data_IF_285950655390
#
_entry.id   IF_285950655390
#
_cell.length_a   1.000
_cell.length_b   1.000
_cell.length_c   1.000
_cell.angle_alpha   90.00
_cell.angle_beta   90.00
_cell.angle_gamma   90.00
#
_symmetry.space_group_name_H-M   'P 1'
#
loop_
_entity.id
_entity.type
_entity.pdbx_description
1 polymer ?
#
# COMPACT_ATOMS: atom_id res chain seq x y z
N UNK A 1 -2.97 25.57 49.94
CA UNK A 1 -3.74 26.51 49.53
C UNK A 1 -3.55 27.68 49.09
N UNK A 2 -2.90 28.42 49.91
CA UNK A 2 -2.95 29.88 50.25
C UNK A 2 -1.81 30.27 49.33
N UNK A 3 -0.57 30.04 49.32
CA UNK A 3 0.78 30.01 47.70
C UNK A 3 0.41 30.49 46.89
N UNK A 4 -0.68 29.72 46.01
CA UNK A 4 -0.93 29.90 44.72
C UNK A 4 -2.22 31.04 44.53
N UNK A 5 -2.79 31.67 45.57
CA UNK A 5 -3.45 32.74 45.20
C UNK A 5 -2.38 34.09 45.40
N UNK A 6 -0.94 34.02 46.12
CA UNK A 6 -0.39 34.82 45.85
C UNK A 6 0.52 35.39 44.51
N UNK A 7 0.70 34.50 43.56
CA UNK A 7 1.02 34.08 42.76
C UNK A 7 0.18 35.15 41.30
N UNK A 8 -0.99 34.54 41.43
CA UNK A 8 -2.38 35.56 40.56
C UNK A 8 -2.42 36.75 40.82
N UNK A 9 -2.29 37.90 41.71
CA UNK A 9 -2.13 39.18 42.59
C UNK A 9 -1.61 40.12 41.38
N UNK A 10 -0.25 40.14 40.78
CA UNK A 10 1.05 40.70 40.14
C UNK A 10 0.68 40.59 39.28
N UNK A 11 0.36 39.31 38.56
CA UNK A 11 0.22 38.78 36.63
C UNK A 11 -1.30 39.85 36.56
N UNK A 12 -2.09 39.90 36.57
CA UNK A 12 -4.04 40.43 37.12
C UNK A 12 -3.61 41.81 36.48
N UNK A 13 -2.18 42.20 37.50
CA UNK A 13 -2.28 43.81 37.07
C UNK A 13 -1.27 44.16 35.95
N UNK A 14 -0.20 43.51 35.75
CA UNK A 14 0.62 43.44 34.13
C UNK A 14 -0.27 43.21 33.14
N UNK A 15 -1.36 42.30 33.06
CA UNK A 15 -2.16 42.28 32.11
C UNK A 15 -2.86 43.39 31.85
N UNK A 16 -3.70 44.07 32.65
CA UNK A 16 -4.52 45.08 33.04
C UNK A 16 -4.06 46.47 31.94
N UNK A 17 -2.42 46.47 32.97
CA UNK A 17 -1.87 47.83 32.29
C UNK A 17 -1.66 47.88 30.58
N UNK A 18 -1.33 46.74 30.08
CA UNK A 18 -1.20 46.77 28.32
C UNK A 18 -1.91 45.91 27.74
N UNK A 19 -3.29 45.98 27.37
CA UNK A 19 -4.09 45.17 26.94
C UNK A 19 -3.70 44.81 25.93
N UNK A 20 -3.12 45.67 24.51
CA UNK A 20 -2.84 45.22 23.26
C UNK A 20 -1.49 44.38 22.99
N UNK A 21 -0.55 44.80 24.02
CA UNK A 21 0.49 43.89 24.30
C UNK A 21 0.40 42.36 24.91
N UNK A 22 -0.44 42.33 25.31
CA UNK A 22 -1.31 41.09 26.08
C UNK A 22 -1.86 40.26 24.80
N UNK A 23 -2.81 40.80 24.08
CA UNK A 23 -3.42 40.12 22.77
C UNK A 23 -2.16 40.24 21.68
N UNK A 24 -1.55 40.73 21.09
CA UNK A 24 -0.41 40.50 20.54
C UNK A 24 0.34 38.90 21.19
N UNK A 25 0.73 39.15 22.30
CA UNK A 25 1.50 37.62 23.18
C UNK A 25 0.58 36.43 22.83
N UNK A 26 -0.58 36.88 23.49
CA UNK A 26 -1.69 35.29 23.44
C UNK A 26 -1.72 35.07 21.67
N UNK A 27 -2.10 36.06 21.01
CA UNK A 27 -1.96 35.90 19.11
C UNK A 27 -0.51 35.09 18.46
N UNK A 28 0.06 35.39 19.03
CA UNK A 28 1.53 34.89 18.65
C UNK A 28 1.78 33.46 19.63
N UNK A 29 1.14 33.10 20.64
CA UNK A 29 0.98 31.34 21.12
C UNK A 29 0.40 31.01 20.60
N UNK A 30 -1.11 31.61 19.94
CA UNK A 30 -2.31 30.78 19.33
C UNK A 30 -1.72 30.53 18.19
N UNK A 31 -1.08 31.10 17.28
CA UNK A 31 -0.67 31.18 15.83
C UNK A 31 0.45 29.95 15.95
N UNK A 32 1.02 29.90 16.78
CA UNK A 32 2.63 28.98 17.20
C UNK A 32 1.90 27.67 17.45
N UNK A 33 0.56 27.33 18.08
CA UNK A 33 -0.37 26.12 18.52
C UNK A 33 -0.96 25.76 17.36
N UNK A 34 -1.45 26.74 16.47
CA UNK A 34 -2.33 26.35 15.65
C UNK A 34 -1.26 25.78 14.31
N UNK A 35 -0.16 26.35 14.13
CA UNK A 35 0.71 25.95 13.04
C UNK A 35 1.28 24.65 13.40
N UNK A 36 1.78 24.03 14.89
CA UNK A 36 2.40 22.93 14.83
C UNK A 36 0.70 22.10 14.79
N UNK A 37 -0.30 22.35 15.29
CA UNK A 37 -1.37 21.37 15.00
C UNK A 37 -1.52 21.22 13.44
N UNK A 38 -1.45 21.95 12.58
CA UNK A 38 -1.88 21.92 11.17
C UNK A 38 -0.79 21.16 11.06
N UNK A 39 0.44 21.10 11.09
CA UNK A 39 1.72 20.22 10.60
C UNK A 39 1.67 18.98 11.09
N UNK A 40 1.12 18.66 11.99
CA UNK A 40 1.13 17.38 12.76
C UNK A 40 -0.58 16.53 12.40
N UNK A 41 -1.45 17.30 12.07
CA UNK A 41 -2.80 16.71 11.15
C UNK A 41 -2.22 16.49 9.95
N UNK A 42 -1.17 17.03 8.75
CA UNK A 42 -0.60 16.90 7.77
C UNK A 42 -0.14 15.72 7.59
N UNK A 43 0.82 15.53 8.43
CA UNK A 43 1.67 14.84 8.87
C UNK A 43 1.00 13.58 8.97
N UNK A 44 -0.03 13.46 10.07
CA UNK A 44 -0.85 12.37 10.37
C UNK A 44 -1.99 11.66 9.21
N UNK A 45 -1.78 12.67 8.28
CA UNK A 45 -3.01 12.28 7.25
C UNK A 45 -2.08 11.33 6.37
N UNK A 46 -1.12 11.83 6.09
CA UNK A 46 0.01 11.48 5.02
C UNK A 46 0.29 9.92 5.71
N UNK A 47 0.82 10.15 6.61
CA UNK A 47 1.24 8.56 7.68
C UNK A 47 0.04 7.65 6.87
N UNK A 48 -1.12 7.96 7.52
CA UNK A 48 -2.04 7.15 7.72
C UNK A 48 -2.73 6.48 6.27
N UNK A 49 -2.01 8.16 5.20
CA UNK A 49 -2.81 7.18 3.73
C UNK A 49 -1.32 6.07 3.08
N UNK A 50 -0.31 6.30 3.85
CA UNK A 50 0.90 5.40 3.24
C UNK A 50 0.36 3.71 3.82
N UNK A 51 0.23 3.90 5.19
CA UNK A 51 -0.02 2.79 5.97
C UNK A 51 -1.15 1.88 5.78
N UNK A 52 -2.34 2.92 5.18
CA UNK A 52 -3.37 2.18 4.88
C UNK A 52 -3.25 1.69 2.81
N UNK A 53 -1.97 2.17 2.08
CA UNK A 53 -2.22 1.83 0.60
C UNK A 53 -1.35 0.58 1.11
N UNK A 54 0.03 0.66 2.50
CA UNK A 54 0.48 -0.97 2.72
C UNK A 54 -0.04 -1.54 2.88
N UNK A 55 -1.33 -1.63 3.89
CA UNK A 55 -2.05 -2.52 4.32
C UNK A 55 -3.11 -3.07 3.38
N UNK A 56 -3.09 -2.70 2.24
CA UNK A 56 -4.28 -2.80 1.39
C UNK A 56 -3.55 -4.16 0.53
N UNK A 57 -2.24 -3.47 -0.24
CA UNK A 57 -1.48 -4.63 -0.55
C UNK A 57 -0.59 -5.82 -0.18
N UNK A 58 -0.19 -5.02 1.20
CA UNK A 58 0.42 -6.21 2.24
C UNK A 58 -1.46 -7.57 2.49
N UNK A 59 -1.81 -6.68 2.82
CA UNK A 59 -3.27 -7.47 3.35
C UNK A 59 -2.93 -7.71 5.25
N UNK A 60 -3.37 -9.23 5.43
CA UNK A 60 -3.13 -9.98 6.93
C UNK A 60 -1.74 -10.95 6.60
N UNK A 61 -0.75 -9.86 5.61
CA UNK A 61 0.24 -10.79 5.45
C UNK A 61 1.29 -10.79 6.85
N UNK A 62 1.98 -11.90 7.80
CA UNK A 62 3.17 -11.42 8.85
C UNK A 62 4.43 -10.93 8.79
N UNK A 63 4.61 -11.29 7.19
CA UNK A 63 5.79 -11.34 6.61
C UNK A 63 6.13 -11.36 4.73
N UNK A 64 6.69 -10.38 4.33
CA UNK A 64 7.01 -10.49 3.04
C UNK A 64 8.11 -10.67 2.42
N UNK A 65 8.13 -12.08 1.58
CA UNK A 65 9.75 -11.93 1.32
C UNK A 65 10.34 -11.13 -0.22
N UNK A 66 10.92 -10.44 -0.51
CA UNK A 66 11.01 -9.10 -1.18
C UNK A 66 12.01 -9.45 -2.51
N UNK A 67 12.20 -9.81 -3.32
CA UNK A 67 13.39 -9.36 -4.55
C UNK A 67 13.77 -7.96 -4.63
N UNK A 68 14.93 -8.15 -5.65
CA UNK A 68 15.54 -7.00 -6.07
C UNK A 68 13.92 -6.29 -7.15
N UNK A 69 14.08 -4.98 -7.60
CA UNK A 69 13.23 -4.53 -8.75
C UNK A 69 13.18 -5.12 -9.89
N UNK A 70 13.95 -6.29 -10.63
CA UNK A 70 13.86 -7.35 -11.23
C UNK A 70 13.15 -8.55 -11.14
N UNK A 71 12.45 -8.43 -10.08
CA UNK A 71 12.36 -9.92 -9.56
C UNK A 71 13.14 -11.04 -8.84
N UNK A 72 13.05 -12.03 -8.58
CA UNK A 72 13.16 -13.18 -8.59
C UNK A 72 12.80 -14.57 -8.89
N UNK A 73 13.71 -15.49 -8.80
CA UNK A 73 13.21 -16.66 -9.47
C UNK A 73 11.77 -17.38 -8.46
N UNK A 74 10.65 -17.66 -9.66
CA UNK A 74 9.06 -18.27 -8.94
C UNK A 74 9.60 -19.60 -8.29
N UNK A 75 11.03 -20.45 -8.69
CA UNK A 75 11.24 -21.75 -7.94
C UNK A 75 10.91 -21.83 -6.81
N UNK A 76 11.34 -20.92 -6.13
CA UNK A 76 11.43 -20.38 -4.32
C UNK A 76 10.19 -20.57 -3.76
N UNK A 77 9.38 -20.54 -4.58
CA UNK A 77 7.65 -19.93 -4.07
C UNK A 77 7.04 -21.87 -3.49
N UNK A 78 7.02 -22.28 -3.97
CA UNK A 78 6.87 -23.78 -3.58
C UNK A 78 7.54 -24.58 -2.15
N UNK A 79 8.80 -24.29 -1.86
CA UNK A 79 9.73 -24.45 -0.62
C UNK A 79 8.90 -23.78 0.14
N UNK A 80 8.52 -21.79 0.15
CA UNK A 80 8.10 -21.39 1.29
C UNK A 80 6.73 -22.15 1.22
N UNK A 81 5.74 -22.10 0.35
CA UNK A 81 4.53 -22.45 0.67
C UNK A 81 4.69 -23.76 1.46
N UNK A 82 5.36 -24.50 1.42
CA UNK A 82 5.45 -25.90 2.22
C UNK A 82 6.03 -25.28 3.73
N UNK A 83 6.64 -24.76 3.65
CA UNK A 83 7.30 -24.57 5.25
C UNK A 83 5.94 -25.20 6.43
N UNK A 84 6.49 -25.83 7.35
CA UNK A 84 5.35 -26.10 8.29
C UNK A 84 4.33 -25.11 9.38
N UNK A 85 5.15 -23.77 9.71
CA UNK A 85 4.90 -22.80 9.81
C UNK A 85 3.91 -21.66 9.55
N UNK A 86 3.92 -22.29 7.53
CA UNK A 86 3.02 -21.14 6.86
C UNK A 86 1.87 -21.88 6.88
N UNK A 87 1.27 -20.83 7.27
CA UNK A 87 -0.16 -21.29 6.53
C UNK A 87 -0.85 -20.78 5.52
N UNK A 88 -0.17 -19.34 4.75
CA UNK A 88 -0.76 -19.38 3.24
C UNK A 88 0.48 -18.66 2.74
N UNK A 89 0.93 -18.92 1.54
CA UNK A 89 1.95 -17.60 1.00
C UNK A 89 1.21 -17.79 -0.35
N UNK A 90 1.26 -15.87 -0.65
CA UNK A 90 0.72 -15.68 -1.84
C UNK A 90 1.58 -15.01 -2.90
N UNK A 91 2.33 -15.33 -4.11
CA UNK A 91 3.13 -15.27 -4.81
C UNK A 91 2.57 -13.56 -5.69
N UNK A 92 3.14 -12.56 -5.78
CA UNK A 92 3.12 -11.11 -6.32
C UNK A 92 3.65 -11.15 -7.45
N UNK A 93 3.61 -10.14 -8.31
CA UNK A 93 4.09 -9.64 -9.62
C UNK A 93 4.03 -8.35 -9.38
N UNK A 94 4.62 -7.35 -9.44
CA UNK A 94 4.60 -5.99 -9.31
C UNK A 94 5.32 -5.56 -10.68
N UNK A 95 4.63 -4.26 -11.48
CA UNK A 95 4.86 -4.05 -12.54
C UNK A 95 4.56 -2.42 -12.57
N UNK A 96 5.99 -1.63 -12.46
CA UNK A 96 4.99 0.16 -12.52
C UNK A 96 5.07 0.05 -14.69
N UNK A 97 4.00 0.44 -14.74
CA UNK A 97 3.67 0.68 -16.25
C UNK A 97 2.86 2.17 -16.56
N UNK A 98 3.82 2.90 -17.71
CA UNK A 98 3.09 3.99 -18.28
C UNK A 98 1.92 4.15 -19.04
N UNK A 99 0.70 4.31 -18.90
CA UNK A 99 -0.09 4.96 -19.49
C UNK A 99 0.52 6.39 -20.64
N UNK A 100 0.04 6.24 -21.63
CA UNK A 100 0.48 7.49 -22.82
C UNK A 100 -0.50 8.45 -22.80
N UNK A 101 -0.41 10.05 -22.34
CA UNK A 101 -1.32 10.97 -21.89
C UNK A 101 -1.11 10.77 -20.16
N UNK A 102 -0.67 10.06 -19.78
CA UNK A 102 -0.70 9.91 -18.07
C UNK A 102 0.76 10.41 -17.48
N UNK A 103 1.25 11.22 -16.67
CA UNK A 103 2.19 11.57 -15.98
C UNK A 103 2.92 10.08 -15.19
N UNK A 104 2.33 10.01 -14.35
CA UNK A 104 2.31 9.07 -13.06
C UNK A 104 2.28 7.60 -13.31
N UNK A 105 3.35 6.86 -13.57
CA UNK A 105 2.96 5.27 -13.74
C UNK A 105 1.47 4.77 -13.12
N UNK A 106 1.25 3.64 -13.46
CA UNK A 106 0.25 2.88 -13.17
C UNK A 106 0.93 1.88 -12.42
N UNK A 107 0.85 1.74 -11.00
CA UNK A 107 1.06 0.21 -10.50
C UNK A 107 0.43 -0.62 -10.79
N UNK A 108 0.84 -2.13 -11.42
CA UNK A 108 -0.27 -2.79 -11.56
C UNK A 108 0.43 -4.17 -10.51
N UNK A 109 -0.61 -5.20 -10.33
CA UNK A 109 -0.30 -6.07 -8.76
C UNK A 109 -0.63 -7.16 -9.80
N UNK A 110 -0.49 -8.27 -10.22
CA UNK A 110 -0.49 -9.58 -10.57
C UNK A 110 -0.59 -10.27 -9.25
N UNK A 111 -1.41 -11.22 -8.73
CA UNK A 111 -1.68 -11.60 -7.91
C UNK A 111 -2.73 -12.94 -8.12
N UNK A 112 -2.30 -13.88 -7.10
CA UNK A 112 -2.88 -15.52 -7.35
C UNK A 112 -4.22 -15.24 -6.36
N UNK A 113 -5.33 -15.68 -7.81
CA UNK A 113 -6.79 -14.91 -7.28
C UNK A 113 -7.25 -15.84 -6.25
N UNK A 114 -6.72 -17.46 -6.38
CA UNK A 114 -7.23 -18.61 -5.08
C UNK A 114 -6.39 -18.35 -3.79
N UNK A 115 -5.28 -17.39 -3.22
CA UNK A 115 -4.87 -17.21 -2.59
C UNK A 115 -4.58 -15.76 -1.85
N UNK A 116 -4.52 -14.90 -2.88
CA UNK A 116 -5.08 -13.31 -2.59
C UNK A 116 -5.70 -13.45 -1.31
N UNK A 117 -7.13 -14.13 -1.65
CA UNK A 117 -8.47 -14.42 -0.41
C UNK A 117 -8.36 -14.37 0.55
N UNK A 118 -6.84 -15.48 0.97
CA UNK A 118 -6.68 -15.58 2.36
C UNK A 118 -5.55 -14.21 2.95
N UNK A 119 -4.70 -13.64 2.26
CA UNK A 119 -4.17 -12.76 2.47
C UNK A 119 -4.47 -11.15 2.24
N UNK A 120 -4.77 -11.16 1.15
CA UNK A 120 -5.32 -9.51 0.57
C UNK A 120 -6.55 -9.79 0.34
N UNK A 121 -7.68 -9.98 1.01
CA UNK A 121 -9.35 -9.73 0.33
C UNK A 121 -9.54 -8.45 -0.12
N UNK A 122 -9.00 -7.42 0.22
CA UNK A 122 -9.11 -6.12 -0.15
C UNK A 122 -8.97 -5.96 -1.53
N UNK A 123 -7.87 -6.59 -2.31
CA UNK A 123 -7.40 -6.92 -3.19
C UNK A 123 -8.15 -7.71 -4.77
N UNK A 124 -9.46 -8.83 -4.22
CA UNK A 124 -10.40 -9.50 -4.55
C UNK A 124 -11.29 -8.07 -5.38
N UNK A 125 -11.32 -8.23 -6.61
CA UNK A 125 -12.21 -7.56 -7.16
C UNK A 125 -13.73 -8.14 -6.77
N UNK A 126 -14.81 -7.11 -6.65
CA UNK A 126 -16.01 -7.31 -7.07
C UNK A 126 -16.64 -7.50 -8.41
N UNK A 127 -16.24 -8.49 -8.93
CA UNK A 127 -16.36 -8.86 -10.63
C UNK A 127 -17.69 -9.20 -10.82
N UNK A 128 -18.46 -8.37 -11.63
CA UNK A 128 -20.30 -9.40 -11.78
C UNK A 128 -20.28 -10.38 -12.42
N UNK A 129 -18.57 -11.16 -13.05
CA UNK A 129 -18.33 -12.44 -13.55
C UNK A 129 -17.15 -13.03 -12.11
N UNK A 130 -16.91 -14.02 -11.92
CA UNK A 130 -15.75 -14.60 -11.07
C UNK A 130 -14.73 -15.21 -12.32
N UNK A 131 -14.96 -15.45 -13.56
CA UNK A 131 -14.63 -15.78 -14.56
C UNK A 131 -13.84 -14.76 -15.15
N UNK A 132 -14.20 -13.42 -15.13
CA UNK A 132 -13.63 -12.30 -15.15
C UNK A 132 -11.93 -11.91 -14.87
N UNK A 133 -12.26 -12.52 -13.42
CA UNK A 133 -10.92 -12.56 -12.76
C UNK A 133 -9.59 -13.25 -13.35
N UNK A 134 -9.90 -14.68 -14.01
CA UNK A 134 -8.84 -14.99 -14.25
C UNK A 134 -8.66 -14.96 -15.95
N UNK A 135 -9.18 -14.23 -16.90
CA UNK A 135 -9.20 -13.63 -18.17
C UNK A 135 -7.34 -12.59 -17.79
N UNK A 136 -6.59 -13.03 -18.72
CA UNK A 136 -5.28 -12.86 -18.91
C UNK A 136 -4.86 -10.98 -19.20
N UNK A 137 -6.20 -10.60 -19.74
CA UNK A 137 -6.13 -9.10 -20.35
C UNK A 137 -7.10 -8.64 -19.40
N UNK A 138 -7.82 -9.41 -18.33
CA UNK A 138 -8.43 -8.50 -17.16
C UNK A 138 -8.09 -7.88 -16.52
N UNK A 139 -8.08 -6.56 -16.45
CA UNK A 139 -7.52 -5.08 -15.35
C UNK A 139 -8.28 -4.63 -14.31
N UNK A 140 -7.99 -5.02 -13.35
CA UNK A 140 -9.21 -4.19 -12.04
C UNK A 140 -8.87 -2.63 -11.48
N UNK A 141 -9.38 -1.80 -11.54
CA UNK A 141 -8.83 -0.56 -11.17
C UNK A 141 -8.91 0.03 -9.80
N UNK A 142 -8.48 0.52 -9.13
CA UNK A 142 -8.61 1.50 -7.69
C UNK A 142 -10.09 2.43 -8.44
N UNK A 143 -10.73 2.87 -7.43
CA UNK A 143 -11.50 4.53 -8.06
C UNK A 143 -10.65 5.29 -8.67
N UNK A 144 -9.31 5.75 -8.03
CA UNK A 144 -8.60 6.32 -7.91
C UNK A 144 -7.86 6.49 -9.17
N UNK A 145 -7.55 5.01 -9.59
CA UNK A 145 -7.14 4.48 -11.33
C UNK A 145 -7.83 5.04 -12.04
N UNK A 146 -8.95 4.66 -11.95
CA UNK A 146 -10.64 4.73 -12.85
C UNK A 146 -10.57 6.47 -13.23
N UNK A 147 -10.12 7.10 -12.16
CA UNK A 147 -10.89 8.65 -12.58
C UNK A 147 -9.04 8.93 -13.51
N UNK A 148 -8.35 8.35 -12.80
CA UNK A 148 -7.11 9.79 -12.96
C UNK A 148 -7.16 9.25 -14.35
N UNK A 149 -7.57 7.98 -15.09
CA UNK A 149 -7.23 7.17 -16.64
C UNK A 149 -8.22 7.75 -17.23
N UNK A 150 -9.57 8.33 -16.40
CA UNK A 150 -10.62 8.85 -17.66
C UNK A 150 -11.21 7.61 -17.94
N UNK A 151 -11.21 5.85 -17.50
CA UNK A 151 -11.78 5.03 -17.99
C UNK A 151 -12.89 4.09 -17.17
N UNK A 152 -13.63 3.70 -17.86
CA UNK A 152 -14.75 2.48 -17.04
C UNK A 152 -14.63 0.68 -17.44
N UNK A 153 -15.39 0.18 -16.75
CA UNK A 153 -15.35 -1.26 -16.90
C UNK A 153 -15.89 -0.86 -18.55
N UNK A 154 -15.09 -2.05 -19.25
CA UNK A 154 -15.47 -2.67 -20.75
C UNK A 154 -14.62 -1.98 -21.90
N UNK A 155 -13.74 -0.59 -21.19
CA UNK A 155 -12.56 0.33 -22.05
C UNK A 155 -11.48 -0.74 -22.17
N UNK A 156 -10.62 -0.22 -22.57
CA UNK A 156 -9.14 -0.85 -23.47
C UNK A 156 -8.13 0.05 -22.92
N UNK A 157 -7.33 0.17 -21.90
CA UNK A 157 -6.10 1.04 -21.40
C UNK A 157 -4.59 -0.04 -22.26
N UNK A 158 -4.10 0.90 -22.91
CA UNK A 158 -2.87 0.52 -23.57
C UNK A 158 -1.62 0.62 -22.17
N UNK A 159 -1.24 0.00 -22.12
CA UNK A 159 -0.09 0.04 -20.83
C UNK A 159 1.12 -0.07 -21.65
N UNK A 160 2.61 0.66 -21.22
CA UNK A 160 3.73 0.18 -21.45
C UNK A 160 4.51 -0.01 -20.67
N UNK A 161 5.08 -1.10 -21.00
CA UNK A 161 6.36 -1.75 -19.80
C UNK A 161 7.73 -2.02 -20.91
N UNK A 162 8.54 -1.24 -20.03
CA UNK A 162 9.61 -0.76 -21.56
C UNK A 162 9.52 -0.49 -22.74
N UNK A 163 9.87 -1.43 -23.44
CA UNK A 163 9.53 -1.25 -25.26
C UNK A 163 8.02 -1.58 -25.48
N UNK A 164 7.48 -2.64 -24.90
CA UNK A 164 6.31 -3.28 -24.91
C UNK A 164 5.10 -2.64 -24.82
N UNK A 165 3.90 -2.25 -25.29
CA UNK A 165 2.77 -1.94 -25.55
C UNK A 165 1.74 -3.32 -25.31
N UNK A 166 0.92 -3.07 -24.19
CA UNK A 166 0.22 -3.67 -23.99
C UNK A 166 -1.39 -3.63 -23.89
N UNK A 167 -2.46 -4.33 -24.53
CA UNK A 167 -3.82 -3.10 -24.09
C UNK A 167 -4.11 -4.77 -23.08
N UNK A 168 -4.72 -4.13 -22.37
CA UNK A 168 -5.84 -4.54 -20.91
C UNK A 168 -6.78 -4.11 -20.93
N UNK A 169 -8.04 -5.05 -20.69
CA UNK A 169 -9.51 -4.92 -20.61
C UNK A 169 -9.95 -4.44 -18.87
N UNK A 170 -10.14 -3.17 -18.96
CA UNK A 170 -10.88 -2.73 -17.66
C UNK A 170 -11.99 -3.44 -17.88
N UNK A 171 -12.03 -4.55 -16.78
CA UNK A 171 -12.74 -5.57 -16.06
C UNK A 171 -13.86 -5.11 -14.71
N UNK A 172 -14.03 -4.30 -14.28
CA UNK A 172 -14.31 -3.58 -13.15
C UNK A 172 -13.21 -3.05 -12.37
N UNK A 173 -14.03 -2.06 -10.99
CA UNK A 173 -13.00 -2.09 -9.94
C UNK A 173 -12.67 -2.72 -8.93
N UNK A 174 -12.22 -2.09 -7.90
CA UNK A 174 -11.69 -2.78 -6.63
C UNK A 174 -12.52 -2.02 -5.72
N UNK A 175 -13.40 -2.33 -4.58
CA UNK A 175 -14.19 -2.14 -3.95
C UNK A 175 -13.89 -1.15 -2.36
N UNK A 176 -12.51 -1.42 -2.32
CA UNK A 176 -11.85 -0.81 -1.12
C UNK A 176 -10.62 0.19 -1.24
N UNK A 177 -10.55 0.46 -2.11
CA UNK A 177 -9.15 1.00 -2.56
C UNK A 177 -8.56 2.37 -1.74
N UNK A 178 -9.25 3.21 -1.39
CA UNK A 178 -9.25 4.53 -0.82
C UNK A 178 -8.93 5.35 -1.91
N UNK A 179 -7.68 6.20 -1.74
CA UNK A 179 -7.21 7.17 -2.61
C UNK A 179 -5.97 6.35 -3.33
N UNK A 180 -5.61 5.37 -3.26
CA UNK A 180 -4.45 4.73 -4.05
C UNK A 180 -4.84 4.45 -5.49
N UNK A 181 -3.61 4.81 -6.24
CA UNK A 181 -3.48 4.58 -7.66
C UNK A 181 -2.93 3.28 -8.56
N UNK A 182 -3.53 2.09 -8.67
CA UNK A 182 -2.92 0.98 -8.72
C UNK A 182 -4.12 0.50 -9.50
N UNK A 183 -3.72 -1.08 -9.96
CA UNK A 183 -4.57 -2.27 -10.55
C UNK A 183 -4.49 -3.36 -10.29
N UNK A 184 -5.22 -4.16 -10.33
CA UNK A 184 -5.08 -5.71 -9.81
C UNK A 184 -5.46 -6.21 -10.89
N UNK A 185 -4.38 -7.66 -11.65
CA UNK A 185 -4.96 -8.99 -12.59
C UNK A 185 -4.41 -9.87 -12.26
N UNK A 186 -4.60 -11.31 -13.11
CA UNK A 186 -4.25 -12.54 -12.61
C UNK A 186 -2.78 -12.37 -12.82
N UNK A 187 -2.32 -13.18 -11.89
CA UNK A 187 -0.42 -13.14 -11.87
C UNK A 187 0.05 -13.97 -13.19
N UNK A 188 -0.86 -14.79 -13.83
CA UNK A 188 -0.16 -15.62 -14.74
C UNK A 188 -0.59 -14.59 -15.79
N UNK A 189 -1.63 -13.74 -15.86
CA UNK A 189 -1.64 -12.87 -17.29
C UNK A 189 -0.71 -11.44 -16.85
N UNK A 190 -0.30 -11.49 -15.57
CA UNK A 190 0.80 -10.12 -15.63
C UNK A 190 2.01 -10.92 -16.03
N UNK A 191 2.42 -12.13 -15.89
CA UNK A 191 3.84 -12.56 -15.93
C UNK A 191 3.85 -12.64 -17.74
N UNK A 192 2.79 -13.05 -18.33
CA UNK A 192 2.77 -13.37 -19.67
C UNK A 192 2.96 -12.06 -20.30
N UNK A 193 2.21 -10.68 -19.94
CA UNK A 193 1.89 -9.77 -20.40
C UNK A 193 2.93 -8.50 -20.30
N UNK A 194 3.94 -9.15 -19.45
CA UNK A 194 4.93 -7.94 -18.94
C UNK A 194 6.27 -8.70 -19.03
N UNK A 195 6.63 -9.82 -19.85
CA UNK A 195 7.80 -10.83 -19.99
C UNK A 195 7.98 -11.29 -18.69
N UNK A 196 7.57 -11.52 -17.65
CA UNK A 196 8.01 -12.04 -16.40
C UNK A 196 7.73 -13.25 -15.52
N UNK A 197 7.33 -14.14 -17.04
CA UNK A 197 7.46 -15.71 -17.12
C UNK A 197 8.53 -16.23 -16.07
N UNK A 198 8.30 -17.03 -14.54
CA UNK A 198 8.77 -17.54 -13.93
C UNK A 198 9.50 -16.58 -13.12
N UNK A 199 8.66 -15.71 -12.66
CA UNK A 199 9.44 -14.30 -12.15
C UNK A 199 8.54 -13.65 -11.32
N UNK A 200 8.74 -12.96 -9.46
CA UNK A 200 8.10 -12.57 -8.65
C UNK A 200 8.56 -11.41 -8.38
N UNK A 201 7.93 -10.53 -7.88
CA UNK A 201 8.60 -9.06 -7.02
C UNK A 201 8.43 -9.69 -5.89
N UNK A 202 7.79 -10.39 -5.63
CA UNK A 202 7.48 -10.65 -3.70
C UNK A 202 6.77 -11.97 -3.28
N UNK A 203 6.63 -12.31 -2.31
CA UNK A 203 5.96 -13.51 -1.50
C UNK A 203 5.54 -13.26 -0.37
N UNK A 204 4.22 -13.02 -0.26
CA UNK A 204 3.08 -12.61 0.85
C UNK A 204 3.30 -13.69 1.62
N UNK A 205 3.74 -13.95 2.94
CA UNK A 205 3.24 -14.84 3.53
C UNK A 205 2.15 -14.80 5.24
N UNK A 206 1.16 -15.21 5.44
CA UNK A 206 1.08 -15.56 6.74
C UNK A 206 1.24 -16.60 7.64
N UNK A 207 1.77 -16.50 8.76
CA UNK A 207 1.79 -17.58 9.67
C UNK A 207 0.96 -18.75 10.04
N UNK A 208 1.05 -19.76 10.58
CA UNK A 208 -0.01 -20.56 11.85
C UNK A 208 -0.23 -19.43 13.15
N UNK A 209 -0.95 -19.62 13.69
CA UNK A 209 -1.19 -19.47 14.64
C UNK A 209 -0.13 -20.01 15.76
N UNK A 210 0.15 -19.21 16.67
CA UNK A 210 1.39 -19.09 17.42
C UNK A 210 2.40 -19.43 17.14
N UNK A 211 2.64 -19.25 16.20
CA UNK A 211 4.61 -18.96 15.09
C UNK A 211 4.65 -17.36 15.69
N UNK A 212 5.73 -17.08 16.63
CA UNK A 212 6.34 -15.41 16.32
C UNK A 212 7.01 -15.14 15.21
N UNK A 213 6.78 -14.51 14.28
CA UNK A 213 7.10 -13.60 13.29
C UNK A 213 8.77 -13.62 13.12
N UNK A 214 9.10 -13.01 14.02
CA UNK A 214 10.54 -12.35 14.36
C UNK A 214 11.50 -13.80 14.51
N UNK A 215 10.79 -14.41 15.07
CA UNK A 215 11.97 -15.61 15.18
C UNK A 215 11.59 -16.18 13.81
N UNK A 216 10.64 -16.42 13.08
CA UNK A 216 10.40 -16.88 12.27
C UNK A 216 11.53 -16.24 10.59
N UNK A 217 11.28 -15.21 11.07
CA UNK A 217 12.12 -13.50 9.95
C UNK A 217 13.45 -14.11 9.76
N UNK A 218 13.93 -14.64 11.07
CA UNK A 218 15.17 -14.36 11.35
C UNK A 218 16.09 -16.05 10.63
N UNK A 219 15.02 -17.14 10.95
CA UNK A 219 15.54 -18.54 10.50
C UNK A 219 15.26 -18.53 8.73
N UNK A 220 14.30 -17.84 8.15
CA UNK A 220 14.40 -17.60 7.02
C UNK A 220 15.21 -17.03 6.29
N UNK A 221 15.46 -15.48 6.99
CA UNK A 221 16.62 -14.52 6.04
C UNK A 221 18.13 -15.66 6.23
N UNK A 222 18.28 -16.96 6.92
CA UNK A 222 19.40 -17.45 6.69
C UNK A 222 19.34 -18.88 5.38
N UNK A 223 18.28 -18.55 5.34
CA UNK A 223 18.12 -19.79 4.20
C UNK A 223 17.85 -19.35 2.79
N UNK A 224 17.63 -18.28 2.83
CA UNK A 224 17.04 -17.72 1.32
C UNK A 224 18.20 -17.46 0.15
N UNK A 225 18.05 -17.48 -0.64
CA UNK A 225 19.22 -17.35 -1.24
C UNK A 225 19.45 -15.41 -1.24
N UNK A 226 20.95 -15.21 -1.59
CA UNK A 226 21.38 -13.54 -1.98
C UNK A 226 20.32 -12.43 -2.45
N UNK A 227 20.32 -11.75 -2.00
CA UNK A 227 19.41 -10.60 -2.48
C UNK A 227 18.01 -10.81 -2.19
N UNK A 228 17.41 -11.12 -1.56
CA UNK A 228 16.32 -11.73 -0.88
C UNK A 228 15.71 -11.11 0.42
N UNK A 229 15.44 -10.22 0.92
CA UNK A 229 14.71 -9.16 1.55
C UNK A 229 13.40 -9.91 2.20
N UNK A 230 13.84 -9.96 3.64
CA UNK A 230 12.14 -10.52 4.63
C UNK A 230 11.82 -9.20 5.67
N UNK A 231 10.89 -8.73 5.21
CA UNK A 231 10.40 -7.65 5.54
C UNK A 231 8.97 -8.04 6.53
#
# INVERSE_FOLDING_TARGET
MAQFAAYLTPMRGAFAQNPMRTALAVLAIALGVALGYAVRRINGAADNELTQGVHMLSGDADLEVRGPRGGFAEAIFPDLARMADVAVASPVVEVDAKVPGVEVPLKIVGIDVFRAGFIQPGLLATAADRLDTLRPDALFLTPAAARSLAVAAGDTVRVQVALAEVPLRVAGELGAAGNQRFAVMDIAGAQAAFDRLGSLSRIDLRLKPGVDPAAFAERLRRGLPPGLAVL
#
